data_IF_720740021740
#
_entry.id   IF_720740021740
#
_cell.length_a   1.000
_cell.length_b   1.000
_cell.length_c   1.000
_cell.angle_alpha   90.00
_cell.angle_beta   90.00
_cell.angle_gamma   90.00
#
_symmetry.space_group_name_H-M   'P 1'
#
loop_
_entity.id
_entity.type
_entity.pdbx_description
1 polymer ?
#
# COMPACT_ATOMS: atom_id res chain seq x y z
N UNK A 1 11.25 -20.64 -12.58
CA UNK A 1 11.35 -19.05 -13.14
C UNK A 1 10.13 -18.59 -13.84
N UNK A 2 9.84 -17.12 -13.64
CA UNK A 2 8.81 -16.83 -14.20
C UNK A 2 9.25 -16.16 -15.98
N UNK A 3 8.34 -16.59 -16.50
CA UNK A 3 9.01 -15.92 -17.95
C UNK A 3 8.25 -14.70 -17.91
N UNK A 4 8.44 -13.75 -19.24
CA UNK A 4 8.01 -12.42 -19.78
C UNK A 4 6.88 -11.77 -19.68
N UNK A 5 5.84 -12.64 -20.05
CA UNK A 5 4.27 -12.51 -19.98
C UNK A 5 3.81 -12.59 -18.74
N UNK A 6 3.67 -13.61 -18.05
CA UNK A 6 3.97 -14.02 -16.13
C UNK A 6 4.03 -12.86 -15.48
N UNK A 7 5.55 -12.55 -15.38
CA UNK A 7 5.87 -11.50 -14.91
C UNK A 7 5.33 -10.37 -15.05
N UNK A 8 4.52 -9.48 -16.30
CA UNK A 8 3.92 -9.00 -16.71
C UNK A 8 2.54 -8.48 -16.38
N UNK A 9 1.57 -9.81 -15.98
CA UNK A 9 0.60 -10.16 -15.82
C UNK A 9 0.44 -9.99 -14.28
N UNK A 10 1.76 -10.51 -13.61
CA UNK A 10 1.69 -10.30 -11.92
C UNK A 10 1.91 -8.47 -11.76
N UNK A 11 2.74 -7.93 -12.92
CA UNK A 11 2.38 -6.25 -12.55
C UNK A 11 1.38 -5.38 -12.80
N UNK A 12 0.91 -5.78 -13.63
CA UNK A 12 -0.90 -5.70 -13.80
C UNK A 12 -1.28 -5.79 -13.29
N UNK A 13 -1.62 -7.36 -12.61
CA UNK A 13 -2.48 -7.39 -10.70
C UNK A 13 -2.24 -6.67 -9.88
N UNK A 14 -0.91 -6.47 -9.82
CA UNK A 14 -0.27 -5.46 -8.41
C UNK A 14 -0.91 -4.20 -8.77
N UNK A 15 -0.94 -3.19 -9.82
CA UNK A 15 -1.17 -2.25 -10.30
C UNK A 15 -2.38 -2.25 -10.23
N UNK A 16 -3.33 -3.27 -10.46
CA UNK A 16 -4.61 -2.93 -10.38
C UNK A 16 -5.36 -3.09 -9.08
N UNK A 17 -4.91 -3.89 -8.03
CA UNK A 17 -5.16 -3.69 -6.75
C UNK A 17 -4.50 -2.69 -6.01
N UNK A 18 -3.64 -1.96 -6.53
CA UNK A 18 -3.60 -0.78 -5.81
C UNK A 18 -4.40 0.49 -6.09
N UNK A 19 -4.51 0.23 -7.16
CA UNK A 19 -5.59 1.19 -7.55
C UNK A 19 -6.72 1.09 -7.29
N UNK A 20 -7.26 -0.19 -7.10
CA UNK A 20 -8.68 -0.48 -5.49
C UNK A 20 -8.24 -0.25 -4.17
N UNK A 21 -6.85 0.07 -3.84
CA UNK A 21 -6.62 0.51 -2.59
C UNK A 21 -6.50 2.11 -2.67
N UNK A 22 -6.41 2.37 -3.55
CA UNK A 22 -6.55 4.15 -3.70
C UNK A 22 -7.97 4.47 -3.28
N UNK A 23 -8.58 3.81 -4.37
CA UNK A 23 -10.23 3.99 -4.39
C UNK A 23 -10.82 3.59 -2.98
N UNK A 24 -10.70 2.48 -2.27
CA UNK A 24 -10.65 2.11 -0.85
C UNK A 24 -10.28 3.28 0.45
N UNK A 25 -9.43 3.69 -0.19
CA UNK A 25 -8.79 4.71 0.82
C UNK A 25 -9.60 6.27 0.57
N UNK A 26 -9.76 6.40 -0.12
CA UNK A 26 -10.43 8.09 -0.86
C UNK A 26 -11.99 7.52 -0.03
N UNK A 27 -12.44 6.21 -0.19
CA UNK A 27 -13.46 5.81 0.28
C UNK A 27 -13.89 5.60 1.85
N UNK A 28 -12.60 5.53 2.46
CA UNK A 28 -12.57 5.41 3.88
C UNK A 28 -12.86 4.07 4.11
N UNK A 29 -12.85 2.89 3.62
CA UNK A 29 -13.14 1.46 3.73
C UNK A 29 -11.94 0.84 3.62
N UNK A 30 -11.90 1.39 5.48
CA UNK A 30 -9.99 0.30 5.92
C UNK A 30 -10.19 -0.98 6.06
N UNK A 31 -11.95 -1.95 6.15
CA UNK A 31 -11.82 -3.29 6.46
C UNK A 31 -11.21 -3.84 4.35
N UNK A 32 -11.98 -3.11 3.64
CA UNK A 32 -11.70 -3.60 2.29
C UNK A 32 -10.04 -3.00 1.72
N UNK A 33 -9.68 -2.03 2.06
CA UNK A 33 -8.51 -1.55 1.92
C UNK A 33 -6.94 -2.57 2.74
N UNK A 34 -7.21 -3.39 4.03
CA UNK A 34 -6.59 -4.07 4.56
C UNK A 34 -6.35 -5.81 3.73
N UNK A 35 -7.85 -5.74 3.08
CA UNK A 35 -7.94 -7.13 2.25
C UNK A 35 -6.90 -7.03 1.08
N UNK A 36 -7.13 -6.04 0.14
CA UNK A 36 -6.54 -5.40 -0.90
C UNK A 36 -4.82 -5.68 -0.86
N UNK A 37 -4.81 -4.73 0.88
CA UNK A 37 -2.99 -5.16 0.54
C UNK A 37 -2.38 -6.39 1.42
N UNK A 38 -3.18 -7.82 1.70
CA UNK A 38 -2.70 -8.57 1.66
C UNK A 38 -2.93 -9.74 0.44
N UNK A 39 -3.42 -8.96 -0.48
CA UNK A 39 -3.70 -9.37 -1.76
C UNK A 39 -2.00 -9.13 -2.49
N UNK A 40 -1.65 -7.52 -2.26
CA UNK A 40 -0.88 -6.50 -2.86
C UNK A 40 0.36 -7.54 -2.51
N UNK A 41 0.15 -7.91 -1.08
CA UNK A 41 1.95 -8.63 -0.66
C UNK A 41 2.38 -9.75 -1.18
N UNK A 42 0.76 -10.80 -1.67
CA UNK A 42 1.19 -12.10 -1.88
C UNK A 42 1.55 -12.29 -3.28
N UNK A 43 0.92 -11.16 -4.42
CA UNK A 43 1.40 -11.07 -5.47
C UNK A 43 2.92 -10.48 -5.44
N UNK A 44 3.38 -9.42 -4.80
CA UNK A 44 4.71 -9.23 -5.00
C UNK A 44 5.83 -9.94 -4.31
N UNK A 45 5.01 -10.87 -3.12
CA UNK A 45 5.97 -12.31 -2.87
C UNK A 45 6.03 -13.61 -4.00
N UNK A 46 4.99 -13.75 -4.91
CA UNK A 46 5.24 -14.32 -6.06
C UNK A 46 6.20 -14.07 -6.91
N UNK A 47 6.35 -12.40 -7.44
CA UNK A 47 7.54 -11.78 -7.87
C UNK A 47 9.19 -11.56 -7.61
N UNK A 48 9.16 -12.09 -6.35
CA UNK A 48 10.35 -12.36 -5.20
C UNK A 48 11.21 -13.76 -5.32
N UNK A 49 9.81 -14.70 -4.77
CA UNK A 49 10.57 -16.27 -5.56
C UNK A 49 10.10 -16.77 -6.61
N UNK A 50 9.57 -15.93 -7.46
CA UNK A 50 9.65 -17.11 -8.70
C UNK A 50 11.13 -16.63 -9.76
N UNK A 51 11.56 -15.91 -9.11
CA UNK A 51 12.57 -15.41 -9.94
C UNK A 51 12.57 -14.84 -11.42
N UNK A 52 12.65 -13.49 -11.39
CA UNK A 52 12.28 -12.57 -13.12
C UNK A 52 13.63 -13.29 -14.05
N UNK A 53 12.80 -13.16 -14.99
CA UNK A 53 13.74 -13.17 -16.12
C UNK A 53 14.86 -11.90 -16.54
N UNK A 54 16.46 -11.61 -16.49
CA UNK A 54 16.70 -10.70 -16.65
C UNK A 54 16.24 -9.93 -17.74
N UNK A 55 16.33 -8.12 -17.33
CA UNK A 55 15.66 -7.24 -17.93
C UNK A 55 16.02 -7.49 -19.02
N UNK A 56 17.40 -7.35 -19.64
CA UNK A 56 18.02 -7.66 -21.08
C UNK A 56 17.21 -8.50 -21.63
N UNK A 57 17.01 -9.36 -21.15
CA UNK A 57 15.78 -10.89 -22.35
C UNK A 57 14.29 -10.06 -22.26
N UNK A 58 14.00 -9.04 -21.71
CA UNK A 58 12.33 -8.41 -22.43
C UNK A 58 12.77 -7.42 -23.66
N UNK A 59 12.37 -7.88 -24.42
CA UNK A 59 11.77 -7.08 -25.94
C UNK A 59 11.56 -5.03 -25.40
N UNK A 60 11.71 -4.20 -26.03
CA UNK A 60 11.69 -2.66 -25.67
C UNK A 60 10.48 -2.43 -25.21
N UNK A 61 9.36 -2.88 -25.98
CA UNK A 61 7.69 -2.62 -25.33
C UNK A 61 7.31 -3.60 -24.27
N UNK A 62 7.41 -4.88 -24.19
CA UNK A 62 8.03 -5.13 -22.54
C UNK A 62 8.86 -4.60 -21.47
N UNK A 63 9.32 -3.60 -21.32
CA UNK A 63 10.32 -2.92 -20.54
C UNK A 63 9.81 -1.93 -20.20
N UNK A 64 8.99 -0.83 -21.35
CA UNK A 64 8.33 -0.10 -21.24
C UNK A 64 6.88 -0.05 -20.45
N UNK A 65 6.28 -1.10 -20.51
CA UNK A 65 5.28 -1.35 -20.39
C UNK A 65 5.14 -1.69 -18.45
N UNK A 66 6.48 -2.45 -18.48
CA UNK A 66 6.42 -2.39 -17.01
C UNK A 66 7.01 -1.51 -16.02
N UNK A 67 8.04 -0.33 -17.03
CA UNK A 67 7.86 0.99 -16.46
C UNK A 67 6.79 1.76 -16.45
N UNK A 68 5.64 1.97 -16.62
CA UNK A 68 4.41 2.59 -16.61
C UNK A 68 3.38 2.06 -15.80
N UNK A 69 3.47 0.49 -15.64
CA UNK A 69 3.07 -0.53 -14.08
C UNK A 69 3.72 -0.18 -12.95
N UNK A 70 4.96 -0.03 -12.81
CA UNK A 70 5.58 0.50 -11.85
C UNK A 70 5.62 2.12 -11.44
N UNK A 71 5.54 3.04 -12.30
CA UNK A 71 5.03 4.22 -12.08
C UNK A 71 3.61 4.96 -11.13
N UNK A 72 3.03 3.56 -12.12
CA UNK A 72 1.71 3.84 -11.65
C UNK A 72 1.30 3.31 -10.18
N UNK A 73 1.56 1.97 -9.74
CA UNK A 73 2.49 1.66 -8.41
C UNK A 73 2.52 2.41 -7.41
N UNK A 74 3.41 3.26 -8.03
CA UNK A 74 4.01 4.24 -7.04
C UNK A 74 3.21 5.74 -6.60
N UNK A 75 2.40 6.05 -7.51
CA UNK A 75 1.97 7.17 -7.96
C UNK A 75 0.49 6.61 -7.14
N UNK A 76 0.26 5.58 -7.31
CA UNK A 76 -0.99 5.17 -6.24
C UNK A 76 -0.58 5.10 -4.80
N UNK A 77 0.75 4.32 -4.18
CA UNK A 77 0.68 4.37 -3.34
C UNK A 77 1.34 5.73 -2.60
N UNK A 78 1.81 6.91 -3.04
CA UNK A 78 1.81 8.05 -2.62
C UNK A 78 0.79 9.26 -2.35
N UNK A 79 -0.47 8.28 -3.37
CA UNK A 79 -2.21 8.41 -2.97
C UNK A 79 -2.50 8.24 -1.89
N UNK A 80 -2.17 7.00 -1.52
CA UNK A 80 -2.88 6.02 -0.20
C UNK A 80 -2.28 6.77 0.98
N UNK A 81 -0.58 6.70 0.79
CA UNK A 81 -0.19 7.61 2.07
C UNK A 81 -0.35 9.16 2.49
N UNK A 82 -0.90 9.66 1.73
CA UNK A 82 -1.27 11.23 1.68
C UNK A 82 -3.01 11.04 2.38
N UNK A 83 -3.47 9.93 2.17
CA UNK A 83 -4.83 10.15 2.74
C UNK A 83 -4.61 9.10 4.44
N UNK A 84 -4.04 8.43 4.20
CA UNK A 84 -3.59 7.60 5.61
C UNK A 84 -3.00 8.20 6.68
N UNK A 85 -2.01 8.63 6.12
CA UNK A 85 -1.00 9.50 7.27
C UNK A 85 -1.43 10.34 8.12
N UNK A 86 -2.13 11.43 7.37
CA UNK A 86 -2.75 12.51 8.15
C UNK A 86 -4.10 12.03 9.15
N UNK A 87 -5.04 10.82 8.89
CA UNK A 87 -5.76 10.41 10.15
C UNK A 87 -5.03 9.67 11.19
N UNK A 88 -3.69 9.03 10.79
CA UNK A 88 -2.88 8.68 11.81
C UNK A 88 -2.24 9.68 12.61
N UNK A 89 -1.81 10.22 11.97
CA UNK A 89 -1.18 11.89 13.07
C UNK A 89 -2.46 12.36 14.02
N UNK A 90 -3.94 12.62 13.47
CA UNK A 90 -4.90 12.49 14.32
C UNK A 90 -5.36 11.74 15.21
N UNK A 91 -4.83 10.27 14.91
CA UNK A 91 -5.58 9.24 15.91
C UNK A 91 -4.38 9.26 16.97
N UNK A 92 -2.88 9.35 16.38
CA UNK A 92 -1.62 9.56 17.83
C UNK A 92 -2.02 10.77 18.34
N UNK A 93 -2.35 12.11 18.00
CA UNK A 93 -2.79 12.78 18.84
C UNK A 93 -3.91 13.00 19.69
N UNK A 94 -5.09 12.31 19.70
CA UNK A 94 -6.67 12.06 20.33
C UNK A 94 -5.78 10.42 21.10
N UNK A 95 -5.11 9.71 20.97
CA UNK A 95 -4.81 8.55 22.04
C UNK A 95 -3.85 9.74 23.40
N UNK A 96 -2.71 10.13 22.52
CA UNK A 96 -1.81 11.55 23.23
C UNK A 96 -2.16 12.48 24.41
N UNK A 97 -3.72 12.87 23.95
CA UNK A 97 -4.71 13.63 24.88
C UNK A 97 -5.23 12.88 25.35
N UNK A 98 -5.94 11.86 25.17
CA UNK A 98 -6.54 11.05 26.27
C UNK A 98 -5.82 10.23 27.39
N UNK A 99 -4.42 9.83 27.39
CA UNK A 99 -3.24 9.80 27.87
C UNK A 99 -3.20 11.19 28.72
N UNK A 100 -2.99 12.36 28.47
CA UNK A 100 -3.05 13.43 29.26
C UNK A 100 -4.27 14.14 30.54
N UNK A 101 -5.55 13.50 29.46
CA UNK A 101 -6.82 13.65 30.47
C UNK A 101 -6.47 13.09 31.73
N UNK A 102 -6.47 11.68 31.29
CA UNK A 102 -6.27 10.56 32.59
C UNK A 102 -5.22 10.35 33.73
N UNK A 103 -4.25 11.47 33.31
CA UNK A 103 -3.05 11.89 34.28
C UNK A 103 -3.43 12.68 35.62
N UNK A 104 -4.18 13.67 34.34
CA UNK A 104 -4.24 15.01 35.11
C UNK A 104 -6.30 14.68 36.15
N UNK A 105 -6.60 13.87 35.72
CA UNK A 105 -7.84 13.34 36.60
C UNK A 105 -6.78 12.67 37.90
N UNK A 106 -6.13 11.83 37.47
CA UNK A 106 -5.42 10.78 38.79
C UNK A 106 -4.69 12.30 39.50
N UNK A 107 -4.21 13.18 39.22
CA UNK A 107 -3.32 14.14 39.76
C UNK A 107 -4.77 14.84 40.76
N UNK A 108 -5.46 15.05 40.62
CA UNK A 108 -6.70 16.30 40.84
C UNK A 108 -7.71 15.57 41.17
N UNK A 109 -8.28 14.34 40.77
CA UNK A 109 -9.06 13.71 41.40
C UNK A 109 -9.44 13.41 43.06
N UNK A 110 -8.53 13.43 44.05
CA UNK A 110 -8.19 12.98 45.38
C UNK A 110 -8.73 14.46 45.65
N UNK A 111 -9.57 14.25 45.54
CA UNK A 111 -10.29 15.42 46.89
C UNK A 111 -12.06 14.54 47.06
#
# INVERSE_FOLDING_TARGET
MLNAEQVLGIYENVSSLTRQMLLAAQASDWDQLSELESRCAHEVGLLRSGGQPPVASLSAELRERKVQMLRQILDDDRAIRDITQPWLQRLQGLIQNTGQQRKLEQAYGGF
#
